data_IF_977989486915
#
_entry.id   IF_977989486915
#
_cell.length_a   1.000
_cell.length_b   1.000
_cell.length_c   1.000
_cell.angle_alpha   90.00
_cell.angle_beta   90.00
_cell.angle_gamma   90.00
#
_symmetry.space_group_name_H-M   'P 1'
#
loop_
_entity.id
_entity.type
_entity.pdbx_description
1 polymer ?
#
# COMPACT_ATOMS: atom_id res chain seq x y z
N UNK A 1 -14.49 3.50 9.38
CA UNK A 1 -15.66 2.45 10.24
C UNK A 1 -14.49 1.52 10.43
N UNK A 2 -13.61 0.88 9.69
CA UNK A 2 -12.29 -0.18 10.20
C UNK A 2 -12.14 -0.18 11.94
N UNK A 3 -11.18 1.24 11.62
CA UNK A 3 -10.53 1.39 12.64
C UNK A 3 -11.72 1.73 13.88
N UNK A 4 -12.75 1.75 14.06
CA UNK A 4 -13.65 1.86 15.15
C UNK A 4 -14.30 0.71 15.16
N UNK A 5 -14.33 -0.47 14.47
CA UNK A 5 -14.97 -1.39 14.96
C UNK A 5 -13.32 -2.58 15.22
N UNK A 6 -12.27 -2.01 14.80
CA UNK A 6 -11.49 -2.56 15.71
C UNK A 6 -10.91 -2.16 17.12
N UNK A 7 -10.91 -0.90 16.83
CA UNK A 7 -10.82 -0.12 18.42
C UNK A 7 -11.65 -0.66 19.16
N UNK A 8 -13.37 -1.06 19.32
CA UNK A 8 -14.39 -1.64 20.05
C UNK A 8 -14.19 -2.70 20.65
N UNK A 9 -13.93 -3.69 19.27
CA UNK A 9 -14.13 -5.29 19.45
C UNK A 9 -12.51 -5.42 19.84
N UNK A 10 -11.55 -5.46 18.83
CA UNK A 10 -10.10 -6.15 18.99
C UNK A 10 -9.41 -5.29 20.03
N UNK A 11 -9.09 -4.07 20.43
CA UNK A 11 -8.81 -3.67 21.72
C UNK A 11 -9.49 -3.28 22.40
N UNK A 12 -10.76 -4.09 22.69
CA UNK A 12 -11.35 -3.79 23.66
C UNK A 12 -12.09 -2.88 24.47
N UNK A 13 -12.20 -1.64 23.63
CA UNK A 13 -12.76 -0.29 24.14
C UNK A 13 -14.01 -0.44 24.72
N UNK A 14 -14.86 -1.41 24.54
CA UNK A 14 -16.14 -1.22 24.55
C UNK A 14 -16.30 -1.52 26.02
N UNK A 15 -15.72 -2.22 26.67
CA UNK A 15 -15.01 -2.35 28.25
C UNK A 15 -14.75 -1.07 29.04
N UNK A 16 -14.48 -0.06 28.46
CA UNK A 16 -14.06 0.85 29.05
C UNK A 16 -15.30 1.84 29.66
N UNK A 17 -15.37 1.97 30.59
CA UNK A 17 -16.08 2.98 31.23
C UNK A 17 -16.56 4.45 30.43
N UNK A 18 -17.62 4.73 30.07
CA UNK A 18 -18.27 5.68 29.23
C UNK A 18 -17.83 5.05 27.52
N UNK A 19 -17.88 4.15 27.33
CA UNK A 19 -18.23 3.82 26.33
C UNK A 19 -18.94 2.44 26.06
N UNK A 20 -19.79 2.03 26.64
CA UNK A 20 -21.33 1.19 26.58
C UNK A 20 -22.13 1.10 25.57
N UNK A 21 -22.70 -0.18 25.12
CA UNK A 21 -23.76 0.02 24.24
C UNK A 21 -24.54 1.15 24.61
N UNK A 22 -24.70 1.39 25.59
CA UNK A 22 -26.14 2.46 26.03
C UNK A 22 -26.00 4.02 26.38
N UNK A 23 -24.32 4.10 26.54
CA UNK A 23 -23.91 5.40 26.06
C UNK A 23 -23.90 5.76 24.50
N UNK A 24 -23.72 4.83 23.82
CA UNK A 24 -23.33 5.00 22.53
C UNK A 24 -24.16 4.08 21.28
N UNK A 25 -25.45 3.94 21.58
CA UNK A 25 -26.75 3.17 20.58
C UNK A 25 -26.76 3.13 19.69
N UNK A 26 -26.32 4.79 19.07
CA UNK A 26 -26.15 4.76 17.25
C UNK A 26 -24.83 4.20 16.82
N UNK A 27 -23.76 3.91 17.64
CA UNK A 27 -22.32 3.85 17.29
C UNK A 27 -22.27 1.99 16.67
N UNK A 28 -23.60 1.76 18.27
CA UNK A 28 -22.96 0.49 17.96
C UNK A 28 -24.01 -0.21 17.09
N UNK A 29 -25.08 0.04 16.38
CA UNK A 29 -26.10 -0.11 15.46
C UNK A 29 -25.22 0.26 14.42
N UNK A 30 -25.07 0.87 14.51
CA UNK A 30 -23.77 1.42 12.99
C UNK A 30 -22.51 0.32 12.70
N UNK A 31 -21.92 0.09 13.96
CA UNK A 31 -21.07 -0.87 13.60
C UNK A 31 -21.40 -2.46 13.53
N UNK A 32 -22.13 -3.25 14.09
CA UNK A 32 -23.19 -3.93 14.04
C UNK A 32 -23.80 -4.16 12.47
N UNK A 33 -24.41 -3.01 12.12
CA UNK A 33 -24.74 -3.08 10.54
C UNK A 33 -24.59 -3.45 9.51
N UNK A 34 -22.59 -3.62 9.90
CA UNK A 34 -21.85 -3.88 8.96
C UNK A 34 -21.85 -5.37 8.69
N UNK A 35 -21.60 -5.82 7.34
CA UNK A 35 -21.60 -7.59 7.67
C UNK A 35 -20.42 -7.93 8.34
N UNK A 36 -20.58 -9.15 8.94
CA UNK A 36 -19.42 -10.07 9.72
C UNK A 36 -18.57 -10.48 8.89
N UNK A 37 -17.29 -10.73 8.90
CA UNK A 37 -16.35 -11.56 8.35
C UNK A 37 -16.86 -12.96 8.80
N UNK A 38 -17.68 -13.54 8.77
CA UNK A 38 -17.88 -15.18 9.11
C UNK A 38 -17.07 -16.22 8.49
N UNK A 39 -16.89 -17.25 9.75
CA UNK A 39 -15.11 -18.25 9.58
C UNK A 39 -15.95 -19.00 8.29
N UNK A 40 -17.49 -18.99 7.91
CA UNK A 40 -17.50 -19.75 6.41
C UNK A 40 -17.16 -18.92 5.50
N UNK A 41 -17.24 -17.87 5.34
CA UNK A 41 -16.69 -17.27 4.01
C UNK A 41 -15.32 -17.22 3.87
N UNK A 42 -14.39 -17.71 5.56
CA UNK A 42 -12.96 -17.46 5.37
C UNK A 42 -12.74 -19.08 4.64
N UNK A 43 -13.49 -19.91 5.00
CA UNK A 43 -13.05 -21.76 5.11
C UNK A 43 -12.36 -21.77 4.03
N UNK A 44 -12.97 -21.44 2.67
CA UNK A 44 -12.36 -21.47 1.47
C UNK A 44 -10.98 -20.91 0.78
N UNK A 45 -10.82 -19.76 1.61
CA UNK A 45 -10.09 -18.45 1.16
C UNK A 45 -8.55 -18.21 1.40
N UNK A 46 -8.28 -19.35 1.82
CA UNK A 46 -6.85 -19.45 2.38
C UNK A 46 -6.34 -20.30 2.02
N UNK A 47 -5.39 -19.65 0.67
CA UNK A 47 -4.50 -20.22 0.24
C UNK A 47 -2.79 -19.95 0.93
N UNK A 48 -2.08 -21.00 0.58
CA UNK A 48 -0.65 -20.83 1.05
C UNK A 48 0.03 -19.85 0.18
N UNK A 49 1.42 -19.73 0.73
CA UNK A 49 2.35 -18.97 -0.07
C UNK A 49 2.72 -19.36 -1.41
N UNK A 50 3.21 -20.67 -1.39
CA UNK A 50 3.46 -21.47 -2.80
C UNK A 50 2.73 -21.42 -3.56
N UNK A 51 1.41 -21.37 -3.41
CA UNK A 51 0.36 -21.21 -4.19
C UNK A 51 -0.07 -19.85 -4.63
N UNK A 52 0.07 -19.16 -3.88
CA UNK A 52 -0.48 -17.77 -4.14
C UNK A 52 0.90 -17.06 -5.16
N UNK A 53 2.28 -17.20 -5.09
CA UNK A 53 3.24 -17.33 -5.80
C UNK A 53 3.31 -17.73 -7.08
N UNK A 54 2.40 -19.28 -7.01
CA UNK A 54 2.49 -19.59 -8.61
C UNK A 54 0.99 -19.38 -9.25
N UNK A 55 -0.10 -18.69 -8.24
CA UNK A 55 -1.32 -17.97 -9.14
C UNK A 55 -1.21 -16.64 -9.80
N UNK A 56 -0.21 -15.98 -8.79
CA UNK A 56 0.01 -14.48 -9.72
C UNK A 56 1.05 -14.37 -10.71
N UNK A 57 2.37 -15.36 -10.16
CA UNK A 57 3.27 -15.11 -11.77
C UNK A 57 2.52 -16.12 -12.97
N UNK A 58 1.91 -16.56 -12.39
CA UNK A 58 1.00 -17.52 -13.63
C UNK A 58 0.09 -16.64 -13.88
N UNK A 59 -0.79 -15.67 -14.19
CA UNK A 59 -1.69 -14.76 -14.07
C UNK A 59 -1.18 -13.84 -15.12
N UNK A 60 -1.84 -13.60 -16.46
CA UNK A 60 -1.96 -12.20 -17.16
C UNK A 60 -2.53 -11.13 -16.28
N UNK A 61 -1.53 -9.94 -17.06
CA UNK A 61 -2.01 -9.02 -15.59
C UNK A 61 -3.57 -8.67 -16.45
N UNK A 62 -4.56 -7.99 -15.62
CA UNK A 62 -6.00 -8.20 -15.81
C UNK A 62 -6.28 -6.29 -15.80
N UNK A 63 -5.54 -5.31 -15.36
CA UNK A 63 -5.78 -4.12 -15.30
C UNK A 63 -5.46 -3.21 -16.34
N UNK A 64 -5.88 -2.57 -16.97
CA UNK A 64 -5.62 -1.35 -17.92
C UNK A 64 -3.86 -1.39 -18.14
N UNK A 65 -3.94 -0.45 -18.97
CA UNK A 65 -2.49 0.17 -18.47
C UNK A 65 -3.15 1.54 -18.43
N UNK A 66 -2.52 2.41 -17.17
CA UNK A 66 -3.10 3.51 -16.58
C UNK A 66 -2.04 4.87 -17.86
N UNK A 67 -0.88 4.62 -17.83
CA UNK A 67 0.09 5.24 -18.42
C UNK A 67 0.92 6.25 -17.57
N UNK A 68 1.42 7.33 -18.36
CA UNK A 68 1.58 8.55 -17.52
C UNK A 68 0.88 10.09 -17.65
N UNK A 69 0.07 10.34 -17.04
CA UNK A 69 -0.61 11.71 -17.16
C UNK A 69 0.63 12.51 -17.64
N UNK A 70 0.79 13.45 -18.28
CA UNK A 70 1.47 14.23 -19.05
C UNK A 70 1.43 15.46 -17.79
N UNK A 71 0.35 15.75 -17.07
CA UNK A 71 0.36 17.10 -15.96
C UNK A 71 0.44 16.78 -14.71
N UNK A 72 0.78 15.32 -14.67
CA UNK A 72 1.29 15.16 -13.56
C UNK A 72 2.31 15.99 -12.99
N UNK A 73 2.48 16.59 -11.50
CA UNK A 73 3.31 17.82 -10.98
C UNK A 73 4.85 17.06 -10.93
N UNK A 74 5.13 15.25 -10.84
CA UNK A 74 6.34 14.90 -10.77
C UNK A 74 6.99 14.93 -12.01
N UNK A 75 6.46 15.37 -13.31
CA UNK A 75 7.18 15.34 -14.60
C UNK A 75 7.89 14.22 -15.01
N UNK A 76 8.03 12.65 -14.07
CA UNK A 76 8.49 11.59 -14.53
C UNK A 76 8.15 11.07 -15.90
N UNK A 77 9.07 10.44 -16.96
CA UNK A 77 8.40 9.34 -18.19
C UNK A 77 8.27 8.23 -17.92
N UNK A 78 7.66 7.30 -18.86
CA UNK A 78 7.22 5.91 -19.32
C UNK A 78 8.74 5.51 -19.26
N UNK A 79 9.10 4.43 -18.50
CA UNK A 79 9.84 3.70 -18.27
C UNK A 79 11.50 4.16 -17.62
N UNK A 80 11.04 5.28 -17.20
CA UNK A 80 12.06 5.61 -15.79
C UNK A 80 12.18 5.13 -14.22
N UNK A 81 13.62 4.64 -14.42
CA UNK A 81 14.21 3.55 -12.95
C UNK A 81 13.65 4.29 -11.88
N UNK A 82 12.78 4.18 -10.93
CA UNK A 82 12.17 5.05 -9.63
C UNK A 82 12.00 3.75 -8.76
N UNK A 83 12.26 4.59 -7.17
CA UNK A 83 12.34 4.31 -6.07
C UNK A 83 10.77 4.54 -5.11
N UNK A 84 9.84 3.68 -4.67
CA UNK A 84 8.69 4.28 -4.01
C UNK A 84 8.93 3.67 -2.70
N UNK A 85 9.12 4.56 -1.69
CA UNK A 85 8.77 4.19 -0.17
C UNK A 85 7.77 4.71 0.22
N UNK A 86 7.41 4.37 1.86
CA UNK A 86 6.00 5.00 2.41
C UNK A 86 6.72 5.92 3.17
N UNK A 87 5.65 7.07 3.57
CA UNK A 87 5.88 7.98 4.46
C UNK A 87 6.18 7.97 5.85
N UNK A 88 5.37 6.59 5.99
CA UNK A 88 5.55 6.60 7.75
C UNK A 88 6.29 5.76 8.10
N UNK A 89 7.66 5.64 7.17
CA UNK A 89 8.59 4.81 7.76
C UNK A 89 9.77 5.41 7.68
N UNK A 90 11.01 5.42 8.63
CA UNK A 90 12.53 6.58 8.17
C UNK A 90 12.62 6.43 6.91
N UNK A 91 13.28 7.88 6.26
CA UNK A 91 13.40 7.68 4.69
C UNK A 91 14.45 6.57 4.38
N UNK A 92 13.83 6.03 3.46
CA UNK A 92 14.90 5.00 2.60
C UNK A 92 15.06 3.43 3.23
N UNK A 93 13.81 3.74 4.18
CA UNK A 93 13.62 1.95 4.78
C UNK A 93 12.58 1.50 3.67
N UNK A 94 12.56 -0.04 3.12
CA UNK A 94 11.64 -0.56 2.77
C UNK A 94 11.75 -0.17 1.39
N UNK A 95 12.66 0.56 0.34
CA UNK A 95 11.82 1.00 -0.58
C UNK A 95 11.84 -0.02 -1.88
N UNK A 96 10.72 0.03 -2.92
CA UNK A 96 10.37 -0.64 -3.78
C UNK A 96 10.80 0.00 -5.06
N UNK A 97 12.14 -0.80 -5.74
CA UNK A 97 12.63 -0.20 -6.69
C UNK A 97 11.57 -1.07 -8.35
N UNK A 98 11.77 -0.22 -9.45
CA UNK A 98 11.76 -0.87 -11.06
C UNK A 98 10.92 0.14 -11.58
N UNK A 99 10.54 -0.11 -12.63
CA UNK A 99 10.43 1.13 -13.94
C UNK A 99 8.86 1.12 -13.58
N UNK A 100 9.04 2.46 -14.10
CA UNK A 100 7.87 3.34 -14.05
C UNK A 100 6.59 3.18 -15.05
N UNK A 101 5.54 2.29 -14.94
CA UNK A 101 4.80 2.11 -16.01
C UNK A 101 3.63 3.45 -15.99
N UNK A 102 2.79 3.69 -15.02
CA UNK A 102 1.82 4.40 -14.61
C UNK A 102 2.03 5.59 -13.73
N UNK A 103 1.69 6.61 -13.74
CA UNK A 103 1.66 7.85 -12.79
C UNK A 103 0.40 8.74 -13.21
N UNK A 104 -0.80 8.84 -12.10
CA UNK A 104 -1.39 10.04 -12.05
C UNK A 104 -1.93 10.43 -10.84
N UNK A 105 -3.08 11.37 -10.44
CA UNK A 105 -3.60 11.78 -9.23
C UNK A 105 -3.70 10.92 -8.40
N UNK A 106 -3.73 9.90 -8.94
CA UNK A 106 -4.36 8.75 -7.90
C UNK A 106 -3.82 7.76 -7.11
N UNK A 107 -2.48 7.08 -7.92
CA UNK A 107 -1.77 6.08 -8.15
C UNK A 107 -0.20 6.22 -8.71
N UNK A 108 1.15 5.22 -8.40
CA UNK A 108 1.77 5.34 -8.84
C UNK A 108 1.96 3.58 -9.37
N UNK A 109 2.53 3.24 -10.03
CA UNK A 109 2.56 1.95 -10.95
C UNK A 109 3.68 1.59 -11.53
N UNK A 110 4.85 0.30 -10.22
CA UNK A 110 5.87 0.74 -11.49
C UNK A 110 5.68 -1.42 -11.39
N UNK A 111 6.82 -1.45 -12.37
CA UNK A 111 7.26 -3.36 -12.65
C UNK A 111 8.28 -3.31 -12.16
N UNK A 112 8.52 -4.63 -11.46
CA UNK A 112 9.21 -5.33 -11.03
C UNK A 112 10.34 -5.89 -11.79
N UNK A 113 11.71 -6.45 -11.61
CA UNK A 113 12.38 -7.66 -12.53
C UNK A 113 11.63 -8.91 -13.11
N UNK A 114 10.57 -9.18 -12.42
CA UNK A 114 9.99 -10.70 -12.20
C UNK A 114 8.84 -10.13 -12.98
N UNK A 115 8.51 -9.32 -13.79
CA UNK A 115 6.93 -8.99 -14.61
C UNK A 115 5.93 -8.33 -13.32
N UNK A 116 6.15 -8.43 -12.13
CA UNK A 116 5.06 -7.78 -11.35
C UNK A 116 4.82 -6.61 -11.34
N UNK A 117 3.92 -6.00 -11.45
CA UNK A 117 3.23 -4.58 -11.20
C UNK A 117 3.10 -4.37 -9.93
N UNK A 118 3.18 -3.36 -9.50
CA UNK A 118 3.25 -2.74 -7.92
C UNK A 118 2.35 -1.56 -8.09
N UNK A 119 0.96 -1.45 -7.34
CA UNK A 119 0.14 -0.54 -7.32
C UNK A 119 0.03 0.16 -5.91
N UNK A 120 0.63 1.59 -5.76
CA UNK A 120 0.98 2.42 -4.45
C UNK A 120 0.00 3.64 -4.57
N UNK A 121 -0.99 3.95 -3.57
CA UNK A 121 -1.73 5.23 -3.56
C UNK A 121 -0.88 6.73 -3.87
N UNK A 122 -0.79 7.69 -4.25
CA UNK A 122 -0.30 8.66 -4.04
C UNK A 122 -0.16 9.33 -2.41
N UNK A 123 -1.30 8.60 -1.27
CA UNK A 123 -1.21 9.57 -0.55
C UNK A 123 -0.45 8.11 0.51
N UNK A 124 0.62 8.83 1.20
CA UNK A 124 1.54 7.91 2.38
C UNK A 124 2.59 7.48 1.61
N UNK A 125 3.18 7.68 0.23
CA UNK A 125 4.29 7.42 -0.40
C UNK A 125 5.02 8.30 -1.18
N UNK A 126 5.65 8.09 -1.43
CA UNK A 126 7.06 9.26 -2.10
C UNK A 126 7.55 8.61 -3.00
N UNK A 127 7.99 8.99 -4.19
CA UNK A 127 8.27 8.68 -5.58
C UNK A 127 9.94 9.41 -5.67
N UNK A 128 10.77 8.71 -5.88
CA UNK A 128 11.98 9.03 -6.08
C UNK A 128 12.50 8.75 -7.18
N UNK A 129 13.69 9.82 -8.17
CA UNK A 129 14.50 9.10 -8.96
C UNK A 129 15.44 8.66 -8.59
N UNK A 130 16.04 7.24 -9.00
CA UNK A 130 17.06 6.94 -8.88
C UNK A 130 18.37 7.46 -8.17
N UNK A 131 18.66 8.37 -8.66
CA UNK A 131 19.46 9.66 -8.49
C UNK A 131 19.27 10.34 -7.12
N UNK A 132 18.38 10.10 -7.00
CA UNK A 132 17.89 11.16 -6.16
C UNK A 132 17.44 10.36 -4.17
N UNK A 133 17.58 9.37 -4.47
CA UNK A 133 17.19 8.24 -3.06
C UNK A 133 18.04 8.79 -2.07
N UNK A 134 17.89 8.81 -0.81
CA UNK A 134 18.74 9.43 0.47
C UNK A 134 19.46 7.99 0.62
N UNK A 135 19.55 7.33 0.45
CA UNK A 135 20.34 6.07 0.71
C UNK A 135 21.53 6.56 -0.19
N UNK A 136 21.20 6.56 -1.68
CA UNK A 136 22.62 6.70 -2.48
C UNK A 136 23.53 7.84 -1.81
N UNK A 137 22.75 9.31 -1.66
CA UNK A 137 23.31 10.25 -1.03
C UNK A 137 24.29 9.84 0.05
N UNK A 138 23.65 9.51 1.15
CA UNK A 138 24.46 8.20 2.33
C UNK A 138 25.21 7.68 1.58
N UNK A 139 25.90 6.86 0.85
CA UNK A 139 26.26 6.06 0.23
C UNK A 139 27.30 7.15 -0.61
N UNK A 140 27.48 7.90 -1.43
CA UNK A 140 27.99 8.87 -1.89
C UNK A 140 28.90 9.45 -0.47
N UNK A 141 28.72 9.71 0.38
CA UNK A 141 29.17 10.59 0.96
C UNK A 141 29.86 9.87 1.72
N UNK A 142 29.48 8.65 1.82
CA UNK A 142 30.34 7.61 2.74
C UNK A 142 31.70 7.12 2.28
N UNK A 143 31.61 7.02 0.66
CA UNK A 143 33.07 6.78 -0.22
C UNK A 143 33.62 8.27 -0.70
N UNK A 144 33.02 9.22 -0.24
CA UNK A 144 33.77 10.88 -0.88
C UNK A 144 33.92 11.17 -2.16
N UNK A 145 32.09 10.52 -2.51
CA UNK A 145 31.82 11.53 -3.89
C UNK A 145 30.94 12.84 -3.89
N UNK A 146 30.43 12.87 -2.71
CA UNK A 146 29.90 14.10 -2.29
C UNK A 146 30.32 15.22 -3.17
#
# INVERSE_FOLDING_TARGET
>A
MWMIKWALFTLDMQKQSGMGRDEFPKLYKWVEGVPKHDEDIEKNDKIDEEKAREIVLGSEYAMPDIGIDAKDPLGYKAGEEVYVEPTDADPGQHPQHGKLLGLNMNKVVIELENGLRMHFPRIGYVVHRSSDMPIVEKAKEAIGIA
#
